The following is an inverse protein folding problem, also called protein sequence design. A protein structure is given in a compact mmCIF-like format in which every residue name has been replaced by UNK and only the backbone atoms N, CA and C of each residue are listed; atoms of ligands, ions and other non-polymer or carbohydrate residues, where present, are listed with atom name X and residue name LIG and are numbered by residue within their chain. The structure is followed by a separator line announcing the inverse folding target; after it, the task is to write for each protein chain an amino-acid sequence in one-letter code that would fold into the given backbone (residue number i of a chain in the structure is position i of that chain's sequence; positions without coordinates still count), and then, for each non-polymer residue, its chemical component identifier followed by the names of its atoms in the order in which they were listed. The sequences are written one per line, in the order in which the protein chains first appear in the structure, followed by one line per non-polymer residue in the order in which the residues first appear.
data_IF_739475706030
#
_entry.id   IF_739475706030
#
_cell.length_a   1.000
_cell.length_b   1.000
_cell.length_c   1.000
_cell.angle_alpha   90.00
_cell.angle_beta   90.00
_cell.angle_gamma   90.00
#
_symmetry.space_group_name_H-M   'P 1'
#
loop_
_entity.id
_entity.type
_entity.pdbx_description
1 polymer ?
#
# COMPACT_ATOMS: atom_id res chain seq x y z
N UNK A 1 -5.73 36.46 18.24
CA UNK A 1 -6.00 35.42 17.39
C UNK A 1 -6.86 35.97 16.34
N UNK A 2 -6.72 35.48 14.92
CA UNK A 2 -7.70 35.68 13.89
C UNK A 2 -9.38 35.97 14.17
N UNK A 3 -9.81 37.02 13.71
CA UNK A 3 -11.59 36.70 13.99
C UNK A 3 -12.19 35.63 13.51
N UNK A 4 -13.41 34.99 13.72
CA UNK A 4 -14.22 34.29 12.88
C UNK A 4 -14.54 34.79 11.50
N UNK A 5 -14.71 33.44 11.01
CA UNK A 5 -15.63 34.25 9.74
C UNK A 5 -14.11 35.33 8.79
N UNK A 6 -12.97 35.00 8.70
CA UNK A 6 -12.02 35.71 8.89
C UNK A 6 -11.42 35.32 7.54
N UNK A 7 -11.46 34.21 7.32
CA UNK A 7 -11.25 32.98 5.96
C UNK A 7 -12.19 32.88 4.93
N UNK A 8 -12.38 33.43 3.86
CA UNK A 8 -13.29 33.30 2.93
C UNK A 8 -13.54 31.67 2.65
N UNK A 9 -12.77 31.20 2.22
CA UNK A 9 -12.34 29.48 1.76
C UNK A 9 -11.28 28.80 2.39
N UNK A 10 -11.78 27.66 3.04
CA UNK A 10 -10.47 26.78 3.50
C UNK A 10 -10.59 25.55 2.64
N UNK A 11 -9.61 25.18 2.03
CA UNK A 11 -9.64 23.43 1.14
C UNK A 11 -8.76 22.79 2.36
N UNK A 12 -9.30 21.53 2.46
CA UNK A 12 -8.69 20.38 3.24
C UNK A 12 -8.88 19.06 2.54
N UNK A 13 -7.34 18.68 1.69
CA UNK A 13 -7.04 17.90 1.05
C UNK A 13 -6.78 16.71 2.02
N UNK A 14 -6.44 15.24 1.78
CA UNK A 14 -6.66 14.01 2.13
C UNK A 14 -7.19 14.17 3.73
N UNK A 15 -8.61 14.50 3.67
CA UNK A 15 -9.43 14.75 5.04
C UNK A 15 -10.08 13.56 5.28
N UNK A 16 -9.91 12.66 4.44
CA UNK A 16 -9.91 10.95 5.50
C UNK A 16 -8.89 10.33 6.46
N UNK A 17 -7.54 11.08 6.12
CA UNK A 17 -6.79 10.73 7.06
C UNK A 17 -6.50 11.78 8.40
N UNK A 18 -7.29 13.01 8.17
CA UNK A 18 -7.21 14.04 8.97
C UNK A 18 -8.11 13.69 10.21
N UNK A 19 -8.06 13.48 11.50
CA UNK A 19 -9.00 13.15 12.55
C UNK A 19 -9.47 15.38 12.93
N UNK A 20 -11.41 14.54 13.73
CA UNK A 20 -11.82 15.99 13.55
C UNK A 20 -11.13 16.56 14.14
N UNK A 21 -11.07 16.93 15.33
CA UNK A 21 -10.25 17.56 16.19
C UNK A 21 -9.10 18.60 15.69
N UNK A 22 -8.78 17.78 14.66
CA UNK A 22 -7.59 18.79 14.05
C UNK A 22 -8.22 20.00 13.14
N UNK A 23 -8.87 19.99 12.10
CA UNK A 23 -9.94 20.51 11.53
C UNK A 23 -10.62 21.97 12.04
N UNK A 24 -11.13 21.78 13.62
CA UNK A 24 -11.65 22.83 14.21
C UNK A 24 -11.64 24.21 14.34
N UNK A 25 -10.34 24.30 14.21
CA UNK A 25 -9.86 25.65 14.73
C UNK A 25 -9.73 26.33 13.07
N UNK A 26 -9.68 25.80 12.20
CA UNK A 26 -9.42 26.30 10.78
C UNK A 26 -10.99 26.68 10.36
N UNK A 27 -11.54 25.53 10.70
CA UNK A 27 -13.18 25.28 10.13
C UNK A 27 -13.94 26.28 10.90
N UNK A 28 -13.16 27.11 12.16
CA UNK A 28 -13.87 28.28 12.91
C UNK A 28 -13.71 29.71 12.46
N UNK A 29 -12.24 29.76 11.44
CA UNK A 29 -11.99 30.87 11.09
C UNK A 29 -12.46 31.14 9.42
N UNK A 30 -13.23 30.21 9.22
CA UNK A 30 -13.11 29.82 7.56
C UNK A 30 -15.05 30.09 7.49
N UNK A 31 -15.32 31.33 5.97
CA UNK A 31 -16.60 31.27 5.49
C UNK A 31 -17.25 30.18 5.22
N UNK A 32 -16.53 29.20 4.23
CA UNK A 32 -16.74 27.94 3.84
C UNK A 32 -15.79 27.02 3.91
N UNK A 33 -15.61 25.82 3.64
CA UNK A 33 -14.71 24.95 3.76
C UNK A 33 -15.18 23.95 2.28
N UNK A 34 -13.87 23.44 1.64
CA UNK A 34 -14.24 22.31 0.54
C UNK A 34 -13.37 21.07 1.34
N UNK A 35 -13.63 19.88 1.26
CA UNK A 35 -13.50 18.74 1.97
C UNK A 35 -13.38 17.61 0.98
N UNK A 36 -12.11 17.31 0.58
CA UNK A 36 -11.38 16.21 -0.05
C UNK A 36 -10.92 15.71 0.14
N UNK A 37 -11.27 14.07 0.37
CA UNK A 37 -10.85 12.74 0.84
C UNK A 37 -11.33 12.12 0.41
N UNK A 38 -11.08 10.44 0.97
CA UNK A 38 -11.55 9.16 0.61
C UNK A 38 -11.70 8.79 1.65
N UNK A 39 -13.24 8.43 2.29
CA UNK A 39 -13.18 7.59 3.68
C UNK A 39 -12.69 5.94 3.31
N UNK A 40 -12.43 5.67 2.10
CA UNK A 40 -12.39 4.34 2.03
C UNK A 40 -10.71 3.67 2.23
N UNK A 41 -10.14 4.96 2.19
CA UNK A 41 -8.62 4.70 2.23
C UNK A 41 -7.92 5.02 3.49
N UNK A 42 -7.13 5.12 4.05
CA UNK A 42 -6.62 5.16 5.13
C UNK A 42 -6.98 6.15 6.41
N UNK A 43 -7.81 5.32 7.26
CA UNK A 43 -8.55 6.56 8.74
C UNK A 43 -7.20 7.45 9.20
N UNK A 44 -7.46 7.98 10.01
CA UNK A 44 -6.55 9.16 11.07
C UNK A 44 -6.12 7.65 11.58
N UNK A 45 -4.73 7.95 12.48
CA UNK A 45 -3.66 7.41 13.45
C UNK A 45 -4.15 8.10 14.70
N UNK A 46 -5.11 7.68 15.67
CA UNK A 46 -5.73 7.97 16.34
C UNK A 46 -4.65 7.85 17.98
N UNK A 47 -4.27 7.91 18.69
CA UNK A 47 -3.24 7.37 19.86
C UNK A 47 -4.12 6.99 21.11
N UNK A 48 -5.10 7.43 21.20
CA UNK A 48 -6.25 7.33 22.47
C UNK A 48 -6.43 5.36 22.38
N UNK A 49 -6.79 4.99 23.53
CA UNK A 49 -6.67 3.59 23.87
C UNK A 49 -8.35 3.82 23.49
N UNK A 50 -8.87 2.41 23.20
CA UNK A 50 -10.02 2.20 22.34
C UNK A 50 -10.86 2.32 23.83
N UNK A 51 -10.77 1.51 25.17
CA UNK A 51 -11.07 1.90 26.38
C UNK A 51 -11.17 3.01 27.09
N UNK A 52 -10.36 3.89 27.24
CA UNK A 52 -10.64 5.62 26.96
C UNK A 52 -11.42 6.17 26.46
N UNK A 53 -11.09 5.87 25.36
CA UNK A 53 -12.40 6.88 24.43
C UNK A 53 -13.70 6.57 24.45
N UNK A 54 -13.52 4.89 24.65
CA UNK A 54 -14.88 4.43 25.07
C UNK A 54 -15.49 5.30 26.60
N UNK A 55 -14.66 5.13 27.66
CA UNK A 55 -14.96 5.88 29.43
C UNK A 55 -14.96 7.19 28.27
N UNK A 56 -14.43 7.85 27.84
CA UNK A 56 -14.72 9.07 27.63
C UNK A 56 -15.76 9.53 27.25
N UNK A 57 -16.02 8.46 25.98
CA UNK A 57 -17.98 9.17 25.31
C UNK A 57 -18.93 8.46 26.13
N UNK A 58 -18.91 7.61 26.84
CA UNK A 58 -19.81 7.13 28.11
C UNK A 58 -19.93 8.45 29.08
N UNK A 59 -18.75 8.71 29.66
CA UNK A 59 -19.15 9.98 30.74
C UNK A 59 -19.51 11.17 29.85
N UNK A 60 -19.57 11.80 28.60
CA UNK A 60 -19.58 12.83 28.18
C UNK A 60 -21.21 12.71 27.28
N UNK A 61 -21.73 11.70 27.06
CA UNK A 61 -22.77 11.20 26.64
C UNK A 61 -22.45 11.68 24.83
N UNK A 62 -21.41 11.30 24.62
CA UNK A 62 -21.29 11.35 22.68
C UNK A 62 -21.68 10.04 22.62
N UNK A 63 -22.71 10.06 21.43
CA UNK A 63 -23.05 9.57 19.94
C UNK A 63 -21.72 8.75 19.13
N UNK A 64 -21.93 7.76 19.04
CA UNK A 64 -20.77 6.75 18.23
C UNK A 64 -20.62 7.49 17.07
N UNK A 65 -21.23 8.29 16.49
CA UNK A 65 -21.37 9.15 15.06
C UNK A 65 -20.07 9.90 15.25
N UNK A 66 -19.59 10.46 16.42
CA UNK A 66 -18.62 11.43 15.98
C UNK A 66 -17.52 10.62 17.32
N UNK A 67 -17.30 9.20 17.43
CA UNK A 67 -16.40 8.90 17.71
C UNK A 67 -15.01 8.76 17.10
N UNK A 68 -13.59 9.41 17.41
CA UNK A 68 -12.51 10.01 17.22
C UNK A 68 -11.29 8.70 16.69
N UNK A 69 -12.00 7.81 16.54
CA UNK A 69 -11.35 5.93 16.40
C UNK A 69 -11.41 5.57 15.49
N UNK A 70 -13.13 5.82 14.87
CA UNK A 70 -13.92 5.36 13.82
C UNK A 70 -13.92 6.89 12.80
N UNK A 71 -13.38 8.22 13.36
CA UNK A 71 -14.57 9.13 12.22
C UNK A 71 -12.98 9.70 12.05
N UNK A 72 -13.13 10.63 10.53
CA UNK A 72 -12.27 11.60 10.12
C UNK A 72 -12.89 12.97 9.60
N UNK A 73 -12.65 14.23 8.99
CA UNK A 73 -12.98 15.06 8.85
C UNK A 73 -13.81 14.89 7.56
N UNK A 74 -13.30 14.22 6.75
CA UNK A 74 -13.84 13.41 5.48
C UNK A 74 -15.74 12.94 5.83
N UNK A 75 -15.43 11.59 6.40
CA UNK A 75 -16.60 11.55 7.32
C UNK A 75 -17.66 12.15 7.89
N UNK A 76 -17.32 12.79 8.62
CA UNK A 76 -18.50 13.83 9.54
C UNK A 76 -18.79 14.97 8.51
N UNK A 77 -17.52 15.61 7.49
CA UNK A 77 -18.17 16.52 6.82
C UNK A 77 -19.54 15.94 5.87
N UNK A 78 -19.22 14.93 5.18
CA UNK A 78 -19.56 13.93 4.36
C UNK A 78 -21.47 14.07 4.43
N UNK A 79 -21.77 14.10 6.08
CA UNK A 79 -23.49 14.43 6.48
C UNK A 79 -23.96 15.40 6.39
N UNK A 80 -22.76 16.11 5.87
CA UNK A 80 -23.91 18.19 5.94
C UNK A 80 -23.78 18.15 4.69
N UNK A 81 -23.32 17.37 3.56
CA UNK A 81 -23.25 17.11 1.66
C UNK A 81 -25.02 16.63 1.85
N UNK A 82 -25.80 17.40 0.98
CA UNK A 82 -27.23 16.99 0.32
C UNK A 82 -27.30 15.91 -1.04
N UNK A 83 -25.50 15.95 -1.54
CA UNK A 83 -25.96 15.08 -2.83
C UNK A 83 -24.70 14.15 -2.37
N UNK A 84 -24.99 13.01 -2.65
CA UNK A 84 -23.95 12.10 -2.40
C UNK A 84 -24.60 10.75 -2.33
N UNK A 85 -23.70 9.31 -2.19
CA UNK A 85 -24.07 7.62 -2.33
C UNK A 85 -23.94 7.59 -0.90
N UNK A 86 -24.15 6.30 -1.06
CA UNK A 86 -23.71 5.06 0.15
C UNK A 86 -22.82 4.34 -0.70
N UNK A 87 -21.78 4.05 -0.28
CA UNK A 87 -20.36 3.76 -0.75
C UNK A 87 -19.93 2.47 0.04
N UNK A 88 -19.74 1.05 -0.71
CA UNK A 88 -19.02 -0.02 0.11
C UNK A 88 -20.26 -0.90 0.64
N UNK A 89 -19.84 -2.10 1.08
CA UNK A 89 -21.06 -3.90 0.77
C UNK A 89 -21.68 -3.36 2.15
N UNK A 90 -22.68 -3.85 2.53
CA UNK A 90 -23.73 -3.96 3.62
C UNK A 90 -23.35 -3.43 4.61
N UNK A 91 -23.61 -3.76 6.16
CA UNK A 91 -23.45 -2.92 7.00
C UNK A 91 -22.45 -2.48 7.39
N UNK A 92 -21.30 -2.30 6.40
CA UNK A 92 -20.26 -0.98 6.16
C UNK A 92 -20.36 0.17 5.19
N UNK A 93 -21.63 0.18 4.37
CA UNK A 93 -22.29 1.45 3.68
C UNK A 93 -21.57 3.08 4.46
N UNK A 94 -21.14 3.41 3.47
CA UNK A 94 -20.69 4.85 4.31
C UNK A 94 -21.32 6.20 3.48
N UNK A 95 -22.10 6.85 3.57
CA UNK A 95 -22.45 7.88 3.25
C UNK A 95 -20.98 8.94 2.53
N UNK A 96 -21.19 9.22 1.04
CA UNK A 96 -20.27 10.23 0.54
C UNK A 96 -20.64 11.03 -0.18
N UNK A 97 -19.86 12.70 0.08
CA UNK A 97 -20.53 13.38 -0.25
C UNK A 97 -20.13 13.44 -1.99
N UNK A 98 -20.74 13.85 -2.96
CA UNK A 98 -20.15 14.27 -4.07
C UNK A 98 -19.54 13.25 -4.82
N UNK A 99 -19.23 11.66 -4.53
CA UNK A 99 -18.41 10.88 -4.53
C UNK A 99 -18.10 11.10 -6.41
N UNK A 100 -16.74 10.97 -6.87
CA UNK A 100 -16.18 10.85 -8.00
C UNK A 100 -16.02 9.77 -8.41
N UNK A 101 -16.91 9.58 -9.79
CA UNK A 101 -17.01 8.16 -9.92
C UNK A 101 -15.89 7.82 -10.76
N UNK A 102 -14.71 8.35 -12.26
CA UNK A 102 -14.17 8.43 -12.76
C UNK A 102 -12.81 8.05 -12.23
N UNK A 103 -12.16 6.64 -12.78
CA UNK A 103 -10.94 6.46 -12.62
C UNK A 103 -9.93 6.86 -13.36
N UNK A 104 -8.65 7.09 -13.41
CA UNK A 104 -7.91 7.39 -14.60
C UNK A 104 -6.50 6.93 -14.19
N UNK A 105 -5.98 6.26 -12.91
CA UNK A 105 -5.02 6.16 -12.71
C UNK A 105 -4.14 4.71 -12.92
N UNK A 106 -4.87 3.43 -12.24
CA UNK A 106 -4.38 2.15 -12.82
C UNK A 106 -4.94 1.14 -13.60
N UNK A 107 -4.55 0.39 -14.20
CA UNK A 107 -5.09 -0.66 -15.06
C UNK A 107 -5.27 -2.09 -14.27
N UNK A 108 -6.11 -2.76 -15.37
CA UNK A 108 -6.04 -4.22 -14.31
C UNK A 108 -4.72 -4.79 -14.18
N UNK A 109 -5.00 -5.88 -13.34
CA UNK A 109 -6.31 -5.85 -12.16
C UNK A 109 -6.42 -5.16 -11.16
N UNK A 110 -5.68 -4.01 -10.77
CA UNK A 110 -5.85 -2.75 -9.50
C UNK A 110 -6.96 -2.09 -9.69
N UNK A 111 -7.60 -1.90 -11.16
CA UNK A 111 -8.84 -1.10 -11.00
C UNK A 111 -10.10 -2.14 -10.54
N UNK A 112 -10.23 -3.48 -10.77
CA UNK A 112 -10.98 -4.18 -10.83
C UNK A 112 -11.45 -4.80 -8.91
N UNK A 113 -10.10 -4.89 -8.95
CA UNK A 113 -10.41 -5.48 -7.47
C UNK A 113 -10.28 -4.05 -6.39
N UNK A 114 -9.54 -2.70 -6.66
CA UNK A 114 -9.84 -1.58 -5.89
C UNK A 114 -11.02 -1.37 -5.99
N UNK A 115 -12.33 -1.29 -6.89
CA UNK A 115 -13.48 -1.25 -7.16
C UNK A 115 -14.46 -1.93 -6.25
N UNK A 116 -14.10 -3.32 -6.52
CA UNK A 116 -15.47 -4.47 -5.99
C UNK A 116 -15.02 -3.98 -4.23
N UNK A 117 -13.57 -4.52 -3.87
CA UNK A 117 -13.39 -4.49 -2.46
C UNK A 117 -13.61 -3.22 -1.70
N UNK A 118 -13.21 -2.07 -2.02
CA UNK A 118 -13.83 -0.57 -1.72
C UNK A 118 -15.11 -0.21 -2.27
N UNK A 119 -15.51 0.09 -3.08
CA UNK A 119 -16.28 1.13 -3.94
C UNK A 119 -17.56 0.40 -4.33
N UNK A 120 -17.54 -1.14 -4.32
CA UNK A 120 -18.78 -1.48 -4.44
C UNK A 120 -19.29 -1.45 -6.06
N UNK A 121 -18.12 -1.54 -6.78
CA UNK A 121 -17.81 -1.50 -8.35
C UNK A 121 -18.95 -0.26 -8.35
N UNK A 122 -18.75 0.43 -8.16
CA UNK A 122 -20.00 2.09 -8.35
C UNK A 122 -18.44 2.75 -9.58
N UNK A 123 -16.74 2.46 -9.36
CA UNK A 123 -16.02 3.53 -10.34
C UNK A 123 -16.20 2.71 -11.74
N UNK A 124 -16.01 3.82 -12.54
CA UNK A 124 -16.19 3.82 -14.15
C UNK A 124 -14.32 3.64 -14.51
N UNK A 125 -13.73 3.01 -14.99
CA UNK A 125 -12.50 3.18 -15.73
C UNK A 125 -12.53 3.99 -16.81
N UNK A 126 -11.46 4.81 -17.04
CA UNK A 126 -10.93 5.69 -17.82
C UNK A 126 -9.81 6.02 -17.85
N UNK A 127 -8.76 4.99 -17.69
CA UNK A 127 -7.02 4.73 -18.17
C UNK A 127 -7.16 3.99 -19.45
N UNK A 128 -6.00 4.75 -20.02
CA UNK A 128 -5.19 4.06 -21.39
C UNK A 128 -5.69 2.51 -20.89
N UNK A 129 -6.49 1.74 -22.04
CA UNK A 129 -6.19 0.35 -21.41
C UNK A 129 -4.31 -0.25 -22.21
N UNK A 130 -4.12 0.74 -22.87
CA UNK A 130 -2.20 0.56 -23.76
C UNK A 130 -1.68 0.83 -22.90
N UNK A 131 -2.41 1.28 -21.24
CA UNK A 131 -0.64 2.48 -20.79
C UNK A 131 -0.20 0.48 -20.21
N UNK A 132 1.35 1.15 -21.09
CA UNK A 132 2.29 -0.02 -20.47
C UNK A 132 3.27 0.72 -19.78
N UNK A 133 4.28 0.10 -19.21
CA UNK A 133 5.65 0.36 -18.22
C UNK A 133 6.85 -0.54 -18.58
N UNK A 134 7.91 -0.07 -18.35
CA UNK A 134 9.20 -0.36 -19.37
C UNK A 134 9.33 -2.10 -18.79
N UNK A 135 8.57 -1.96 -17.00
CA UNK A 135 8.88 -2.75 -16.32
C UNK A 135 8.12 -4.82 -16.87
N UNK A 136 6.62 -3.79 -17.85
CA UNK A 136 6.03 -5.12 -18.19
C UNK A 136 7.09 -6.03 -19.34
N UNK A 137 8.37 -5.70 -20.04
CA UNK A 137 8.95 -6.05 -20.57
C UNK A 137 9.77 -7.21 -20.31
N UNK A 138 9.63 -7.25 -19.00
CA UNK A 138 10.48 -7.97 -17.96
C UNK A 138 9.31 -9.27 -17.40
N UNK A 139 8.41 -8.42 -16.68
CA UNK A 139 7.37 -8.94 -15.97
C UNK A 139 5.83 -8.90 -16.85
N UNK A 140 5.46 -9.39 -17.30
CA UNK A 140 4.82 -9.09 -18.63
C UNK A 140 3.15 -8.74 -17.65
N UNK A 141 3.04 -9.26 -16.34
CA UNK A 141 1.39 -8.99 -16.05
C UNK A 141 1.91 -9.47 -14.48
N UNK A 142 0.91 -8.71 -13.86
CA UNK A 142 0.71 -8.66 -12.12
C UNK A 142 0.39 -10.02 -11.67
N UNK A 143 1.12 -10.13 -10.62
CA UNK A 143 1.38 -11.78 -10.37
C UNK A 143 1.43 -11.69 -9.03
N UNK A 144 1.16 -12.71 -8.40
CA UNK A 144 1.50 -13.43 -7.07
C UNK A 144 2.90 -14.47 -6.65
N UNK A 145 3.52 -14.08 -6.50
CA UNK A 145 4.69 -14.81 -5.89
C UNK A 145 4.89 -15.17 -4.81
N UNK A 146 4.57 -16.83 -4.59
CA UNK A 146 4.13 -17.59 -3.51
C UNK A 146 5.75 -17.62 -2.74
N UNK A 147 5.33 -17.81 -1.70
CA UNK A 147 7.16 -17.80 -0.72
C UNK A 147 6.35 -18.93 0.11
N UNK A 148 6.95 -19.85 0.36
CA UNK A 148 6.77 -21.16 1.28
C UNK A 148 7.93 -20.46 2.52
N UNK A 149 7.12 -20.90 3.82
CA UNK A 149 7.77 -20.95 4.85
C UNK A 149 8.61 -21.95 5.08
N UNK A 150 10.01 -21.41 5.00
CA UNK A 150 11.34 -22.16 5.48
C UNK A 150 11.54 -21.87 6.92
N UNK A 151 11.24 -20.93 7.48
CA UNK A 151 11.81 -20.25 8.60
C UNK A 151 10.68 -19.42 9.60
N UNK A 152 9.54 -20.37 10.35
CA UNK A 152 8.22 -19.53 11.30
C UNK A 152 8.98 -18.74 12.21
N UNK A 153 9.54 -17.57 12.75
CA UNK A 153 9.89 -16.88 14.16
C UNK A 153 8.47 -16.37 14.34
N UNK A 154 8.64 -15.64 15.57
CA UNK A 154 7.83 -15.02 16.48
C UNK A 154 7.13 -13.59 15.81
N UNK A 155 8.11 -13.14 14.44
CA UNK A 155 8.10 -11.43 13.88
C UNK A 155 7.51 -12.10 12.77
N UNK A 156 6.73 -10.55 11.99
CA UNK A 156 6.28 -10.46 10.69
C UNK A 156 7.10 -10.60 9.75
N UNK A 157 8.58 -10.45 9.97
CA UNK A 157 9.56 -10.13 8.66
C UNK A 157 9.98 -11.95 8.37
N UNK A 158 9.76 -11.99 6.43
CA UNK A 158 10.36 -13.53 6.13
C UNK A 158 11.39 -12.62 5.39
N UNK A 159 12.77 -13.69 5.77
CA UNK A 159 13.95 -13.30 5.49
C UNK A 159 13.64 -14.00 3.70
N UNK A 160 12.65 -15.07 3.17
CA UNK A 160 12.65 -15.72 2.16
C UNK A 160 12.00 -14.71 1.58
N UNK A 161 11.00 -13.94 1.43
CA UNK A 161 9.85 -12.72 1.09
C UNK A 161 11.24 -11.65 0.78
N UNK A 162 11.99 -11.34 1.34
CA UNK A 162 12.84 -10.95 1.42
C UNK A 162 13.81 -10.69 0.16
N UNK A 163 14.29 -11.86 0.23
CA UNK A 163 15.52 -12.77 -1.16
C UNK A 163 14.54 -12.32 -2.40
N UNK A 164 13.20 -13.05 -1.94
CA UNK A 164 12.56 -12.97 -3.49
C UNK A 164 12.87 -11.82 -4.16
N UNK A 165 12.21 -10.76 -3.10
CA UNK A 165 12.11 -9.13 -3.67
C UNK A 165 14.00 -8.43 -4.10
N UNK A 166 14.56 -8.82 -3.05
CA UNK A 166 15.88 -9.01 -3.52
C UNK A 166 16.23 -9.46 -5.42
N UNK A 167 15.58 -10.53 -5.40
CA UNK A 167 15.82 -10.85 -6.84
C UNK A 167 15.47 -10.49 -7.97
N UNK A 168 14.66 -9.81 -7.43
CA UNK A 168 13.06 -8.99 -8.50
C UNK A 168 14.05 -7.89 -8.71
N UNK A 169 14.52 -7.18 -7.60
CA UNK A 169 14.93 -6.03 -8.13
C UNK A 169 16.29 -6.25 -8.97
N UNK A 170 17.14 -7.34 -8.28
CA UNK A 170 18.46 -7.10 -9.05
C UNK A 170 18.34 -7.69 -10.70
N UNK A 171 16.96 -8.01 -10.80
CA UNK A 171 16.22 -8.42 -12.45
C UNK A 171 16.12 -7.13 -13.08
N UNK A 172 15.17 -6.46 -12.59
CA UNK A 172 14.67 -4.73 -12.72
C UNK A 172 15.95 -3.91 -13.24
N UNK A 173 16.90 -4.10 -12.22
CA UNK A 173 18.43 -3.34 -12.47
C UNK A 173 19.03 -3.65 -13.72
N UNK A 174 19.32 -5.20 -13.53
CA UNK A 174 19.61 -5.81 -14.57
C UNK A 174 19.51 -5.53 -16.43
N UNK A 175 17.89 -5.13 -16.64
CA UNK A 175 17.66 -5.28 -17.56
C UNK A 175 17.03 -3.39 -18.13
N UNK A 176 16.64 -2.87 -16.99
CA UNK A 176 16.07 -1.65 -17.25
C UNK A 176 17.59 -0.86 -16.45
N UNK A 177 18.21 -0.63 -16.06
CA UNK A 177 19.34 0.10 -15.73
C UNK A 177 18.48 0.68 -14.17
N UNK A 178 20.27 0.98 -13.30
CA UNK A 178 19.74 1.56 -11.95
C UNK A 178 18.83 2.64 -12.24
N UNK A 179 19.16 3.45 -12.90
CA UNK A 179 18.38 4.42 -13.35
C UNK A 179 16.40 4.34 -13.00
N UNK A 180 16.29 2.99 -13.66
CA UNK A 180 14.85 2.89 -13.18
C UNK A 180 14.06 2.94 -11.48
N UNK A 181 15.30 2.57 -10.81
CA UNK A 181 14.87 2.81 -9.68
C UNK A 181 14.49 4.02 -9.47
N UNK A 182 15.96 4.69 -9.31
CA UNK A 182 15.97 6.13 -8.85
C UNK A 182 15.25 7.35 -9.55
N UNK A 183 15.02 7.04 -11.23
CA UNK A 183 14.22 8.14 -11.55
C UNK A 183 12.73 8.17 -10.77
N UNK A 184 12.07 9.24 -10.74
CA UNK A 184 10.92 9.13 -9.61
C UNK A 184 9.55 8.17 -10.11
N UNK A 185 9.37 7.88 -9.19
CA UNK A 185 7.99 6.91 -9.03
C UNK A 185 8.08 5.47 -10.07
N UNK A 186 8.78 5.05 -9.92
CA UNK A 186 8.85 3.67 -10.96
C UNK A 186 8.53 2.51 -10.18
N UNK A 187 8.69 2.48 -9.32
CA UNK A 187 8.59 1.13 -8.34
C UNK A 187 8.69 1.70 -6.78
N UNK A 188 7.87 1.62 -5.95
CA UNK A 188 7.08 1.03 -4.37
C UNK A 188 6.99 0.21 -3.93
N UNK A 189 7.92 -0.60 -3.15
CA UNK A 189 7.50 -1.45 -1.81
C UNK A 189 6.70 -1.22 -0.57
N UNK A 190 5.33 -1.85 -0.96
CA UNK A 190 4.60 -1.29 0.11
C UNK A 190 4.43 -2.28 0.62
N UNK A 191 4.47 -2.27 2.34
CA UNK A 191 4.15 -3.31 3.15
C UNK A 191 3.16 -3.07 4.49
N UNK A 192 1.96 -3.94 4.31
CA UNK A 192 1.23 -3.62 5.95
C UNK A 192 1.76 -3.84 7.26
N UNK A 193 3.23 -3.67 7.03
CA UNK A 193 4.06 -3.84 8.60
C UNK A 193 5.28 -3.10 8.52
N UNK A 194 5.19 -2.68 9.69
CA UNK A 194 6.59 -1.55 9.37
C UNK A 194 8.01 -2.26 9.68
N UNK A 195 7.59 -3.52 10.43
CA UNK A 195 8.80 -4.38 11.11
C UNK A 195 9.30 -5.27 10.06
N UNK A 196 8.50 -5.77 8.76
CA UNK A 196 8.82 -5.98 7.52
C UNK A 196 9.39 -4.62 5.94
N UNK A 197 8.73 -3.71 6.48
CA UNK A 197 9.25 -2.68 5.41
C UNK A 197 10.39 -1.90 6.11
N UNK A 198 10.92 -2.11 7.39
CA UNK A 198 12.58 -1.81 8.43
C UNK A 198 13.00 -3.06 7.89
N UNK A 199 12.72 -4.52 7.74
CA UNK A 199 13.31 -5.67 7.55
C UNK A 199 13.59 -5.53 5.94
N UNK A 200 12.58 -5.00 4.84
CA UNK A 200 13.05 -4.82 3.73
C UNK A 200 14.59 -3.86 3.41
N UNK A 201 14.31 -2.80 4.10
CA UNK A 201 15.30 -1.16 4.30
C UNK A 201 17.10 -1.80 4.69
N UNK A 202 16.74 -3.04 5.41
CA UNK A 202 17.94 -3.00 6.34
C UNK A 202 19.03 -4.34 5.39
N UNK A 203 18.02 -5.34 5.17
CA UNK A 203 18.55 -6.30 3.79
C UNK A 203 18.59 -5.36 2.54
N UNK A 204 18.74 -5.28 2.34
CA UNK A 204 18.95 -3.99 1.16
C UNK A 204 20.19 -2.97 1.70
N UNK A 205 19.97 -2.57 2.50
CA UNK A 205 21.14 -1.94 3.19
C UNK A 205 22.53 -2.32 3.41
N UNK A 206 22.48 -3.64 4.53
CA UNK A 206 23.22 -4.56 5.23
C UNK A 206 23.82 -5.80 3.60
N UNK A 207 23.28 -5.52 2.59
CA UNK A 207 24.26 -6.54 1.77
C UNK A 207 25.12 -5.77 0.46
N UNK A 208 26.36 -5.78 0.84
CA UNK A 208 26.79 -5.53 -0.60
C UNK A 208 26.53 -5.44 -1.88
N UNK A 209 25.99 -6.41 -2.32
CA UNK A 209 25.72 -6.88 -3.50
C UNK A 209 24.19 -7.36 -3.21
N UNK A 210 23.17 -6.93 -4.25
CA UNK A 210 22.23 -7.30 -4.46
C UNK A 210 22.66 -8.35 -5.33
N UNK A 211 22.19 -9.83 -5.50
CA UNK A 211 22.01 -10.86 -6.11
C UNK A 211 21.16 -11.22 -6.97
N UNK A 212 21.22 -12.11 -7.59
CA UNK A 212 20.47 -13.14 -8.49
C UNK A 212 21.34 -14.27 -8.77
N UNK A 213 20.66 -15.26 -8.03
CA UNK A 213 21.14 -16.70 -8.70
C UNK A 213 21.63 -17.44 -9.74
N UNK A 214 21.42 -16.34 -10.63
CA UNK A 214 21.74 -16.62 -12.64
C UNK A 214 22.37 -15.75 -12.89
N UNK A 215 21.84 -14.35 -12.56
CA UNK A 215 22.57 -13.20 -13.13
C UNK A 215 24.12 -12.33 -12.58
N UNK A 216 24.49 -13.19 -11.13
CA UNK A 216 25.44 -12.80 -10.89
C UNK A 216 25.35 -11.75 -9.73
N UNK A 217 25.82 -10.74 -9.34
CA UNK A 217 26.02 -9.62 -8.31
C UNK A 217 25.76 -8.35 -8.75
N UNK A 218 24.65 -7.47 -8.65
CA UNK A 218 25.06 -6.13 -8.45
C UNK A 218 25.07 -5.35 -7.40
N UNK A 219 26.34 -4.64 -7.61
CA UNK A 219 27.04 -3.58 -6.07
C UNK A 219 26.07 -2.67 -6.28
N UNK A 220 25.04 -1.99 -5.35
CA UNK A 220 24.53 -0.59 -5.43
C UNK A 220 25.30 -0.12 -4.46
N UNK A 221 26.08 -0.49 -3.31
CA UNK A 221 26.35 0.04 -2.45
C UNK A 221 27.71 1.17 -2.81
N UNK A 222 27.60 2.28 -3.42
CA UNK A 222 28.16 3.24 -2.87
C UNK A 222 27.59 4.17 -3.30
N UNK A 223 26.22 3.84 -4.10
CA UNK A 223 25.56 5.60 -4.79
C UNK A 223 24.35 5.98 -3.44
N UNK A 224 24.66 7.03 -3.17
CA UNK A 224 23.56 8.10 -2.29
C UNK A 224 22.24 8.26 -2.71
N UNK A 225 22.32 7.63 -4.65
CA UNK A 225 20.64 8.03 -4.94
C UNK A 225 19.90 6.22 -4.46
N UNK A 226 20.33 5.11 -4.51
CA UNK A 226 19.84 4.11 -4.07
C UNK A 226 19.62 4.07 -2.50
N UNK A 227 20.80 5.01 -1.87
CA UNK A 227 19.84 4.83 -0.08
C UNK A 227 18.81 6.08 -0.16
N UNK A 228 18.84 6.80 -0.88
CA UNK A 228 17.31 7.51 -0.55
C UNK A 228 16.76 7.28 -1.53
N UNK A 229 16.53 6.25 -2.61
CA UNK A 229 15.44 5.51 -2.99
C UNK A 229 15.02 4.69 -2.12
N UNK A 230 15.86 3.57 -1.37
CA UNK A 230 15.41 2.83 -0.28
C UNK A 230 15.07 3.07 1.16
N UNK A 231 14.80 4.69 1.22
CA UNK A 231 14.18 5.18 2.11
C UNK A 231 12.85 5.62 1.80
N UNK A 232 12.99 6.43 0.73
CA UNK A 232 11.31 6.96 0.10
C UNK A 232 10.56 6.30 -0.13
N UNK A 233 10.93 5.08 -0.93
CA UNK A 233 10.26 3.80 -1.79
C UNK A 233 9.92 2.46 -1.14
N UNK A 234 10.54 2.44 0.03
CA UNK A 234 10.12 1.69 0.74
C UNK A 234 9.31 1.77 2.17
N UNK A 235 8.88 1.44 2.75
CA UNK A 235 7.68 1.55 3.54
C UNK A 235 6.11 0.85 3.72
N UNK A 236 5.51 1.26 5.22
CA UNK A 236 4.03 1.00 5.28
C UNK A 236 3.40 2.00 4.11
N UNK A 237 1.73 1.32 4.08
CA UNK A 237 0.80 2.19 3.44
C UNK A 237 0.11 3.67 3.61
N UNK A 238 0.62 3.76 5.10
CA UNK A 238 0.79 5.54 5.51
C UNK A 238 1.96 6.11 4.73
N UNK A 239 2.74 5.56 4.24
CA UNK A 239 4.10 6.66 3.65
C UNK A 239 3.79 6.70 2.13
N UNK A 240 2.67 5.84 1.28
CA UNK A 240 2.49 6.04 0.49
C UNK A 240 1.74 6.95 -0.22
N UNK A 241 0.57 7.60 0.83
CA UNK A 241 -0.72 8.14 0.57
C UNK A 241 -0.64 9.18 -0.53
N UNK A 242 -1.58 9.62 -1.31
CA UNK A 242 -1.15 10.63 -2.19
C UNK A 242 -0.13 10.49 -3.36
N UNK A 243 1.17 9.66 -3.11
CA UNK A 243 1.84 9.16 -4.27
C UNK A 243 1.61 7.83 -4.75
N UNK A 244 2.27 7.72 -6.16
CA UNK A 244 1.95 6.26 -7.50
C UNK A 244 3.13 6.43 -7.65
N UNK A 245 3.51 4.58 -8.13
CA UNK A 245 4.30 4.60 -9.18
C UNK A 245 3.91 3.48 -10.12
N UNK A 246 4.66 3.27 -11.45
CA UNK A 246 4.24 2.09 -12.06
C UNK A 246 3.96 0.80 -11.83
N UNK A 247 5.11 0.66 -10.91
CA UNK A 247 5.19 -1.27 -10.01
C UNK A 247 4.72 -0.54 -8.61
N UNK A 248 3.73 -1.74 -8.28
CA UNK A 248 4.05 -1.65 -6.86
C UNK A 248 4.45 -3.12 -6.41
N UNK A 249 5.36 -3.55 -5.42
CA UNK A 249 5.59 -4.16 -4.99
C UNK A 249 4.90 -4.68 -3.95
N UNK A 250 3.85 -5.45 -3.42
CA UNK A 250 3.16 -5.55 -1.98
C UNK A 250 4.28 -6.67 -1.59
N UNK A 251 4.64 -6.40 -0.06
CA UNK A 251 5.56 -7.36 0.45
C UNK A 251 4.42 -7.38 1.86
N UNK A 252 3.87 -9.04 1.75
CA UNK A 252 2.94 -9.11 2.86
C UNK A 252 3.84 -9.33 3.98
N UNK A 253 4.86 -10.69 4.27
CA UNK A 253 4.85 -10.83 5.73
C UNK A 253 3.91 -11.18 6.23
N UNK A 254 4.14 -11.54 7.85
CA UNK A 254 3.41 -12.51 8.38
C UNK A 254 3.60 -14.34 8.34
N UNK A 255 3.25 -14.79 9.09
CA UNK A 255 3.40 -16.26 8.75
C UNK A 255 2.10 -16.95 9.99
N UNK A 256 2.36 -18.46 9.89
CA UNK A 256 1.51 -19.32 10.47
C UNK A 256 1.45 -19.38 12.18
N UNK A 257 2.55 -18.24 12.46
CA UNK A 257 2.22 -17.96 13.98
C UNK A 257 1.95 -16.53 14.21
N UNK A 258 1.87 -15.67 13.17
CA UNK A 258 1.00 -14.12 13.40
C UNK A 258 0.21 -14.37 12.66
N UNK A 259 -0.60 -15.00 12.37
CA UNK A 259 -2.33 -15.59 11.62
C UNK A 259 -2.57 -13.83 12.65
N UNK A 260 -2.86 -13.95 13.62
CA UNK A 260 -3.45 -12.40 14.30
C UNK A 260 -3.22 -11.07 13.68
N UNK A 261 -2.17 -10.95 13.06
CA UNK A 261 -1.49 -9.72 12.18
C UNK A 261 -2.09 -9.57 11.12
N UNK A 262 -2.04 -10.97 10.63
CA UNK A 262 -2.49 -11.11 9.02
C UNK A 262 -4.20 -10.78 9.30
N UNK A 263 -4.77 -11.16 9.81
CA UNK A 263 -6.74 -11.02 10.35
C UNK A 263 -6.59 -9.37 10.41
N UNK A 264 -5.59 -8.57 11.25
CA UNK A 264 -5.87 -7.41 11.29
C UNK A 264 -5.59 -6.69 10.01
N UNK A 265 -4.33 -7.19 9.16
CA UNK A 265 -4.23 -6.19 8.01
C UNK A 265 -5.29 -6.39 6.93
N UNK A 266 -6.02 -7.98 6.77
CA UNK A 266 -7.08 -8.44 6.16
C UNK A 266 -8.50 -7.71 6.46
N UNK A 267 -8.64 -7.18 8.15
CA UNK A 267 -9.89 -6.93 8.50
C UNK A 267 -10.69 -5.83 7.88
N UNK A 268 -10.08 -5.12 6.73
CA UNK A 268 -10.89 -3.84 6.41
C UNK A 268 -9.91 -3.17 5.28
N UNK A 269 -10.74 -3.28 3.64
CA UNK A 269 -9.79 -3.09 2.62
C UNK A 269 -9.07 -1.75 2.56
N UNK A 270 -9.04 -0.83 3.39
CA UNK A 270 -8.21 0.12 3.44
C UNK A 270 -6.77 0.19 3.18
N UNK A 271 -6.21 -1.05 3.44
CA UNK A 271 -4.46 -1.89 3.68
C UNK A 271 -4.77 -2.26 2.01
N UNK A 272 -5.47 -2.94 1.54
CA UNK A 272 -5.18 -3.54 0.08
C UNK A 272 -5.83 -2.45 -0.61
N UNK A 273 -6.93 -2.05 -0.54
CA UNK A 273 -7.22 -0.33 -1.57
C UNK A 273 -5.83 0.36 -1.78
N UNK A 274 -5.43 1.05 -0.64
CA UNK A 274 -4.25 1.70 -0.83
C UNK A 274 -2.77 1.32 -1.52
N UNK A 275 -2.55 -0.10 -1.28
CA UNK A 275 -1.81 -0.69 -1.92
C UNK A 275 -2.14 -1.21 -3.80
N UNK A 276 -3.02 -1.18 -3.97
CA UNK A 276 -3.16 -1.70 -5.22
C UNK A 276 -2.95 -0.36 -5.50
N UNK A 277 -3.81 0.87 -5.37
CA UNK A 277 -4.42 1.90 -6.29
C UNK A 277 -3.50 2.86 -6.25
N UNK A 278 -1.83 2.68 -5.61
CA UNK A 278 -0.26 3.25 -5.88
C UNK A 278 0.11 2.37 -6.89
N UNK A 279 -0.05 1.46 -7.58
CA UNK A 279 0.23 0.90 -8.76
C UNK A 279 -0.51 1.27 -10.19
N UNK A 280 0.15 1.71 -11.28
CA UNK A 280 -0.25 2.18 -12.19
C UNK A 280 -0.18 1.04 -13.32
N UNK A 281 0.38 0.58 -13.39
CA UNK A 281 0.59 -0.62 -14.55
C UNK A 281 0.77 -2.34 -13.84
N UNK A 282 1.63 -2.27 -13.16
CA UNK A 282 1.75 -3.56 -12.73
C UNK A 282 1.87 -3.83 -10.76
N UNK A 283 1.32 -4.90 -10.69
CA UNK A 283 1.78 -5.35 -8.96
C UNK A 283 2.18 -6.83 -9.10
N UNK A 284 2.87 -6.38 -8.22
CA UNK A 284 3.29 -7.82 -7.81
C UNK A 284 3.45 -8.34 -6.21
N UNK A 285 2.56 -9.40 -5.52
CA UNK A 285 2.43 -9.37 -4.19
C UNK A 285 3.63 -10.24 -4.04
N UNK A 286 4.27 -10.51 -2.98
CA UNK A 286 5.29 -11.34 -2.24
C UNK A 286 4.92 -11.56 -1.37
N UNK A 287 4.84 -12.77 -0.79
CA UNK A 287 4.03 -13.51 0.33
C UNK A 287 3.61 -15.16 -0.04
N UNK A 288 3.36 -15.73 1.38
CA UNK A 288 2.88 -16.67 1.39
C UNK A 288 1.51 -16.83 0.93
N UNK A 289 1.31 -17.39 -0.20
CA UNK A 289 -0.14 -17.50 -0.89
C UNK A 289 -1.08 -18.18 -0.16
N UNK A 290 -1.02 -19.05 0.77
CA UNK A 290 -1.94 -20.10 1.81
C UNK A 290 -2.36 -19.22 2.89
N UNK A 291 -1.82 -18.34 3.49
CA UNK A 291 -2.16 -17.85 4.47
C UNK A 291 -2.72 -16.68 4.62
N UNK A 292 -2.19 -15.86 3.26
CA UNK A 292 -3.18 -14.55 2.41
C UNK A 292 -4.49 -14.89 1.61
N UNK A 293 -4.13 -15.72 0.84
CA UNK A 293 -5.13 -16.12 -0.53
C UNK A 293 -6.82 -16.16 0.01
N UNK A 294 -6.91 -16.89 1.33
CA UNK A 294 -8.19 -16.89 1.65
C UNK A 294 -8.94 -15.47 2.63
N UNK A 295 -8.14 -14.92 2.54
CA UNK A 295 -8.57 -13.81 3.88
C UNK A 295 -9.10 -12.74 3.32
N UNK A 296 -10.02 -11.86 3.96
CA UNK A 296 -11.01 -10.78 3.11
C UNK A 296 -10.21 -9.80 2.44
N UNK A 297 -10.72 -9.67 1.32
CA UNK A 297 -10.09 -8.92 0.06
C UNK A 297 -9.09 -9.62 -0.39
N UNK A 298 -8.17 -9.95 0.14
CA UNK A 298 -7.26 -10.41 -0.15
C UNK A 298 -7.58 -11.71 -1.17
N UNK A 299 -8.75 -12.54 -0.94
CA UNK A 299 -9.20 -13.46 -1.89
C UNK A 299 -9.13 -12.97 -3.21
N UNK A 300 -10.08 -11.79 -3.69
CA UNK A 300 -10.19 -11.38 -4.63
C UNK A 300 -8.75 -10.96 -5.41
N UNK A 301 -8.01 -10.21 -4.41
CA UNK A 301 -6.55 -10.24 -5.13
C UNK A 301 -6.02 -11.85 -5.73
N UNK A 302 -5.66 -12.30 -4.64
CA UNK A 302 -5.45 -13.63 -5.92
C UNK A 302 -6.17 -14.45 -6.64
N UNK A 303 -7.33 -13.95 -6.71
CA UNK A 303 -8.51 -14.63 -7.53
C UNK A 303 -8.13 -14.10 -9.36
N UNK A 304 -7.73 -13.01 -9.10
CA UNK A 304 -7.38 -12.01 -10.48
C UNK A 304 -5.81 -12.49 -10.46
N UNK A 305 -4.71 -12.61 -9.75
CA UNK A 305 -3.31 -12.78 -10.07
C UNK A 305 -3.22 -14.44 -10.43
N UNK A 306 -2.39 -14.72 -11.66
CA UNK A 306 -0.77 -15.24 -11.73
C UNK A 306 -0.37 -15.58 -10.37
N UNK A 307 -0.41 -17.21 -9.76
CA UNK A 307 0.30 -17.71 -8.53
C UNK A 307 1.91 -18.49 -9.29
N UNK A 308 2.91 -17.83 -9.10
CA UNK A 308 4.29 -18.61 -9.45
C UNK A 308 5.21 -18.41 -8.32
N UNK A 309 6.01 -19.23 -8.35
CA UNK A 309 7.13 -19.22 -7.22
C UNK A 309 8.10 -18.41 -8.21
N UNK A 310 9.03 -17.81 -7.14
CA UNK A 310 10.20 -16.93 -7.36
C UNK A 310 10.84 -17.26 -9.09
N UNK A 311 11.09 -18.38 -9.04
CA UNK A 311 12.43 -18.98 -10.39
C UNK A 311 11.57 -19.39 -11.26
N UNK A 312 9.77 -19.25 -11.22
CA UNK A 312 8.84 -19.01 -12.32
C UNK A 312 8.91 -17.50 -12.93
N UNK A 313 9.05 -16.50 -12.03
CA UNK A 313 8.42 -15.07 -12.35
C UNK A 313 8.95 -14.73 -13.62
N UNK A 314 10.53 -15.41 -13.96
CA UNK A 314 11.39 -14.94 -15.38
C UNK A 314 11.52 -15.99 -16.41
N UNK A 315 10.72 -15.21 -17.03
CA UNK A 315 10.52 -16.81 -18.78
C UNK A 315 11.71 -17.42 -19.21
N UNK A 316 12.68 -16.84 -19.02
CA UNK A 316 13.84 -17.45 -19.70
C UNK A 316 15.25 -16.97 -18.59
N UNK A 317 16.13 -18.61 -18.66
CA UNK A 317 17.44 -18.69 -17.86
C UNK A 317 18.45 -17.78 -19.08
N UNK A 318 18.38 -16.51 -18.37
CA UNK A 318 19.68 -15.92 -18.76
C UNK A 318 21.05 -16.59 -18.29
N UNK A 319 21.98 -16.25 -18.84
CA UNK A 319 23.56 -17.42 -18.89
C UNK A 319 24.15 -16.44 -17.52
N UNK A 320 24.37 -17.72 -16.72
CA UNK A 320 25.21 -17.48 -15.70
C UNK A 320 27.02 -16.44 -15.85
N UNK A 321 26.85 -15.55 -15.48
CA UNK A 321 27.91 -14.73 -14.84
C UNK A 321 28.74 -15.18 -12.99
N UNK A 322 30.00 -15.21 -13.33
CA UNK A 322 30.36 -15.95 -12.19
C UNK A 322 29.59 -15.38 -11.17
N UNK A 323 29.11 -16.64 -10.48
CA UNK A 323 28.53 -16.26 -8.69
C UNK A 323 29.48 -16.32 -8.09
N UNK A 324 29.31 -15.31 -7.08
CA UNK A 324 30.52 -16.14 -6.04
C UNK A 324 29.21 -16.85 -4.90
N UNK A 325 30.31 -17.67 -3.97
CA UNK A 325 29.69 -18.40 -2.95
C UNK A 325 28.31 -17.60 -2.07
N UNK A 326 27.51 -18.29 -2.10
CA UNK A 326 26.39 -17.84 -1.34
C UNK A 326 26.79 -17.92 0.12
N UNK A 327 27.42 -18.96 0.65
CA UNK A 327 27.61 -18.87 1.88
C UNK A 327 28.21 -18.07 2.46
N UNK A 328 29.07 -17.01 1.62
CA UNK A 328 30.07 -16.24 2.64
C UNK A 328 29.31 -14.95 2.26
N UNK A 329 28.04 -14.45 1.65
CA UNK A 329 27.27 -13.37 2.13
C UNK A 329 26.76 -13.18 2.99
N UNK A 330 26.77 -13.92 4.06
CA UNK A 330 25.78 -13.86 5.32
C UNK A 330 27.04 -14.11 6.76
N UNK A 331 27.98 -13.97 6.51
CA UNK A 331 29.10 -13.95 8.16
C UNK A 331 29.39 -12.67 8.19
#
# INVERSE_FOLDING_TARGET
GMATHSIGWLLIDEAGQAAPQVAVGALNVAKRAIIVGDPKQIRPVVTIPKAMNGALMNYYNISTKWDVLERSVQTISDRSNYYGAYVGHDENKTWVGCPLRIHRRCVEPMFSVANEIAYDNLMIQATNPNSRSKIQDIIPQSTWINIEESHSGNNKWSLDEGLAVMKILSRIVYDLGIEFLTDRSSLYIISPFVQVAEGMKKLLKTNDSWYDTELGIFNPKQDSEINEWINKSIGTIHTFQGKQAECVILLLGGNSKTVGAVNWAASAPNILNVAVTRAKNLILVVGNYDIWSEKQYFNELANELEICNINELFPEERKKHNIPDLDNLFN
#
